data_IF_575824307597
#
_entry.id   IF_575824307597
#
_cell.length_a   1.000
_cell.length_b   1.000
_cell.length_c   1.000
_cell.angle_alpha   90.00
_cell.angle_beta   90.00
_cell.angle_gamma   90.00
#
_symmetry.space_group_name_H-M   'P 1'
#
loop_
_entity.id
_entity.type
_entity.pdbx_description
1 polymer ?
#
# COMPACT_ATOMS: atom_id res chain seq x y z
N UNK A 1 -23.51 7.10 17.51
CA UNK A 1 -22.60 5.62 18.14
C UNK A 1 -22.20 4.34 16.99
N UNK A 2 -21.10 4.12 16.81
CA UNK A 2 -20.73 3.15 16.30
C UNK A 2 -21.28 1.74 16.97
N UNK A 3 -21.98 1.25 16.47
CA UNK A 3 -22.50 -0.33 17.15
C UNK A 3 -21.18 -1.26 17.95
N UNK A 4 -21.18 -1.52 19.32
CA UNK A 4 -20.05 -2.22 20.14
C UNK A 4 -19.25 -3.31 19.31
N UNK A 5 -19.27 -3.57 18.04
CA UNK A 5 -18.68 -4.30 17.46
C UNK A 5 -17.96 -3.68 15.91
N UNK A 6 -18.19 -2.57 15.74
CA UNK A 6 -17.68 -2.30 14.30
C UNK A 6 -16.82 -1.41 14.42
N UNK A 7 -15.30 -2.13 13.80
CA UNK A 7 -13.98 -1.73 13.77
C UNK A 7 -13.74 -1.84 12.93
N UNK A 8 -12.42 -1.05 12.14
CA UNK A 8 -11.12 -1.44 11.12
C UNK A 8 -10.94 -2.53 11.24
N UNK A 9 -10.23 -2.72 12.46
CA UNK A 9 -9.68 -4.00 13.07
C UNK A 9 -10.83 -5.55 12.79
N UNK A 10 -11.99 -5.24 13.16
CA UNK A 10 -12.87 -6.24 12.98
C UNK A 10 -13.21 -6.97 11.19
N UNK A 11 -13.31 -5.61 10.54
CA UNK A 11 -13.39 -6.08 9.45
C UNK A 11 -12.35 -6.14 8.41
N UNK A 12 -11.00 -6.24 9.19
CA UNK A 12 -9.64 -7.02 8.86
C UNK A 12 -9.49 -8.41 9.04
N UNK A 13 -9.87 -8.35 10.19
CA UNK A 13 -10.10 -9.86 10.93
C UNK A 13 -11.33 -10.63 10.13
N UNK A 14 -12.15 -9.93 9.48
CA UNK A 14 -13.56 -10.56 8.46
C UNK A 14 -12.67 -10.91 7.20
N UNK A 15 -11.95 -9.81 6.70
CA UNK A 15 -11.64 -10.19 5.44
C UNK A 15 -10.14 -11.18 5.46
N UNK A 16 -9.23 -10.98 6.38
CA UNK A 16 -8.46 -12.51 6.81
C UNK A 16 -8.59 -13.72 6.41
N UNK A 17 -10.30 -13.89 7.59
CA UNK A 17 -10.79 -14.95 7.26
C UNK A 17 -11.75 -15.80 6.16
N UNK A 18 -11.58 -14.78 5.37
CA UNK A 18 -12.28 -14.33 3.93
C UNK A 18 -11.60 -15.24 2.81
N UNK A 19 -10.32 -14.49 2.64
CA UNK A 19 -9.24 -14.63 2.10
C UNK A 19 -8.35 -15.61 1.93
N UNK A 20 -8.48 -16.78 3.88
CA UNK A 20 -7.85 -17.73 4.25
C UNK A 20 -6.10 -17.02 4.48
N UNK A 21 -5.79 -15.20 4.66
CA UNK A 21 -4.75 -14.55 5.03
C UNK A 21 -3.66 -15.53 6.12
N UNK A 22 -2.61 -16.42 5.87
CA UNK A 22 -1.98 -16.68 6.83
C UNK A 22 -0.82 -15.89 7.80
N UNK A 23 -0.13 -14.49 6.84
CA UNK A 23 0.49 -14.28 7.80
C UNK A 23 -0.53 -13.12 8.73
N UNK A 24 -0.34 -13.48 9.96
CA UNK A 24 -0.53 -12.17 10.78
C UNK A 24 -0.14 -11.20 11.13
N UNK A 25 1.55 -11.03 10.81
CA UNK A 25 2.18 -10.02 11.46
C UNK A 25 3.45 -10.05 10.52
N UNK A 26 4.33 -9.00 10.51
CA UNK A 26 5.87 -9.23 10.17
C UNK A 26 6.28 -9.37 11.01
N UNK A 27 6.39 -9.70 12.16
CA UNK A 27 7.27 -9.40 13.31
C UNK A 27 7.65 -11.18 13.06
N UNK A 28 9.02 -11.23 13.18
CA UNK A 28 9.63 -12.69 13.45
C UNK A 28 9.91 -13.08 12.09
N UNK A 29 10.41 -12.75 11.17
CA UNK A 29 10.87 -13.19 9.77
C UNK A 29 12.07 -12.58 9.40
N UNK A 30 12.68 -13.96 9.33
CA UNK A 30 13.82 -13.47 9.54
C UNK A 30 14.60 -13.51 7.41
N UNK A 31 13.81 -13.66 6.91
CA UNK A 31 13.69 -13.37 5.52
C UNK A 31 13.39 -11.89 5.08
N UNK A 32 14.23 -11.39 4.15
CA UNK A 32 14.73 -10.38 3.08
C UNK A 32 12.62 -9.73 3.38
N UNK A 33 12.80 -8.41 3.59
CA UNK A 33 11.61 -7.35 3.75
C UNK A 33 11.14 -7.25 2.11
N UNK A 34 9.71 -7.58 1.91
CA UNK A 34 9.07 -7.69 0.74
C UNK A 34 8.57 -6.18 0.62
N UNK A 35 8.85 -5.72 -0.78
CA UNK A 35 7.97 -4.15 -1.18
C UNK A 35 7.38 -4.57 -2.23
N UNK A 36 5.90 -4.12 -2.00
CA UNK A 36 4.77 -3.81 -3.28
C UNK A 36 5.00 -2.62 -3.66
N UNK A 37 5.10 -2.43 -5.17
CA UNK A 37 4.97 -1.24 -5.59
C UNK A 37 3.61 -1.25 -6.16
N UNK A 38 2.55 -0.20 -6.00
CA UNK A 38 1.24 -0.59 -6.51
C UNK A 38 1.46 0.24 -7.70
N UNK A 39 1.13 -0.19 -9.01
CA UNK A 39 1.70 0.34 -10.59
C UNK A 39 0.54 0.55 -10.69
N UNK A 40 1.04 1.60 -11.84
CA UNK A 40 -0.39 2.22 -12.71
C UNK A 40 0.31 2.29 -13.91
N UNK A 41 -1.01 2.20 -15.03
CA UNK A 41 -0.81 2.12 -16.39
C UNK A 41 -1.32 3.42 -17.01
N UNK A 42 -2.44 4.00 -16.67
CA UNK A 42 -3.34 4.96 -17.17
C UNK A 42 -2.68 6.60 -16.58
N UNK A 43 -3.45 6.62 -15.34
CA UNK A 43 -3.25 7.99 -14.95
C UNK A 43 -2.86 7.56 -13.71
N UNK A 44 -1.58 9.17 -13.25
CA UNK A 44 -0.74 9.60 -12.30
C UNK A 44 -0.09 8.18 -11.72
N UNK A 45 1.14 7.84 -12.64
CA UNK A 45 1.88 7.13 -13.40
C UNK A 45 3.50 7.59 -12.41
N UNK A 46 3.71 6.45 -11.63
CA UNK A 46 5.67 6.42 -11.44
C UNK A 46 6.50 6.40 -12.68
N UNK A 47 6.84 7.50 -13.33
CA UNK A 47 7.50 7.63 -14.59
C UNK A 47 8.91 7.13 -14.60
N UNK A 48 9.58 6.73 -13.13
CA UNK A 48 10.60 6.15 -12.47
C UNK A 48 10.76 4.46 -12.34
N UNK A 49 9.50 4.33 -12.02
CA UNK A 49 9.23 2.78 -11.21
C UNK A 49 9.87 1.86 -10.91
N UNK A 50 11.31 1.40 -12.52
CA UNK A 50 11.92 0.66 -12.42
C UNK A 50 13.21 1.18 -11.90
N UNK A 51 13.74 2.29 -11.80
CA UNK A 51 14.66 3.39 -11.04
C UNK A 51 14.45 2.91 -9.65
N UNK A 52 13.25 3.29 -9.26
CA UNK A 52 12.79 3.02 -7.89
C UNK A 52 13.03 1.44 -6.90
N UNK A 53 12.39 0.78 -8.40
CA UNK A 53 12.08 -0.97 -8.06
C UNK A 53 13.83 -1.63 -7.85
N UNK A 54 14.85 -0.97 -8.70
CA UNK A 54 16.18 -1.38 -8.77
C UNK A 54 16.89 -0.64 -7.38
N UNK A 55 16.75 0.57 -6.76
CA UNK A 55 17.53 1.05 -5.68
C UNK A 55 16.84 0.28 -4.18
N UNK A 56 15.35 0.09 -4.53
CA UNK A 56 15.11 -1.03 -3.07
C UNK A 56 15.31 -2.16 -3.33
N UNK A 57 15.56 -2.79 -4.23
CA UNK A 57 16.54 -4.19 -4.14
C UNK A 57 17.82 -4.06 -3.73
N UNK A 58 18.47 -2.87 -4.29
CA UNK A 58 20.09 -2.91 -3.60
C UNK A 58 20.58 -2.96 -2.51
N UNK A 59 18.84 -1.79 -1.78
CA UNK A 59 18.84 -1.54 -0.25
C UNK A 59 18.12 -3.05 0.23
N UNK A 60 17.83 -4.16 -0.22
CA UNK A 60 17.76 -5.55 0.15
C UNK A 60 16.37 -5.73 0.12
N UNK A 61 15.22 -5.44 -0.10
CA UNK A 61 14.11 -5.56 -0.46
C UNK A 61 14.12 -6.84 -1.41
N UNK A 62 13.08 -7.76 -1.35
CA UNK A 62 12.43 -8.01 -2.52
C UNK A 62 11.19 -7.34 -2.74
N UNK A 63 11.42 -7.06 -4.46
CA UNK A 63 10.53 -6.29 -5.03
C UNK A 63 9.58 -6.81 -5.70
N UNK A 64 8.32 -6.38 -5.45
CA UNK A 64 7.19 -6.85 -6.56
C UNK A 64 6.37 -5.67 -6.83
N UNK A 65 6.01 -5.55 -8.35
CA UNK A 65 5.31 -4.65 -9.11
C UNK A 65 3.95 -5.13 -9.13
N UNK A 66 2.72 -4.68 -8.78
CA UNK A 66 1.18 -4.80 -9.28
C UNK A 66 0.47 -4.08 -9.75
N UNK A 67 -0.56 -4.27 -10.00
CA UNK A 67 -1.48 -3.90 -10.02
C UNK A 67 -3.13 -4.38 -9.96
N UNK A 68 -4.31 -3.74 -9.47
CA UNK A 68 -5.18 -4.76 -9.60
C UNK A 68 -6.37 -4.02 -10.79
N UNK A 69 -6.68 -5.10 -11.65
CA UNK A 69 -7.58 -4.47 -12.46
C UNK A 69 -9.17 -5.29 -12.37
N UNK A 70 -9.79 -4.91 -13.36
CA UNK A 70 -11.33 -5.96 -13.46
C UNK A 70 -11.14 -7.53 -13.99
N UNK A 71 -10.10 -7.56 -14.03
CA UNK A 71 -10.05 -9.19 -14.42
C UNK A 71 -8.88 -9.90 -13.36
N UNK A 72 -8.78 -9.22 -12.49
CA UNK A 72 -7.56 -9.43 -11.08
C UNK A 72 -8.44 -10.65 -10.49
N UNK A 73 -7.84 -11.61 -10.33
CA UNK A 73 -8.11 -12.25 -8.67
C UNK A 73 -8.44 -12.09 -7.79
N UNK A 74 -9.36 -11.49 -6.59
CA UNK A 74 -9.23 -10.85 -5.87
C UNK A 74 -8.60 -11.97 -4.51
N UNK A 75 -8.95 -13.16 -4.54
CA UNK A 75 -8.25 -13.73 -3.87
C UNK A 75 -6.55 -14.23 -3.82
N UNK A 76 -6.23 -13.82 -5.07
CA UNK A 76 -4.76 -14.32 -5.18
C UNK A 76 -3.99 -12.48 -4.93
N UNK A 77 -4.57 -11.61 -5.01
CA UNK A 77 -3.73 -10.77 -4.57
C UNK A 77 -4.27 -10.42 -3.70
N UNK A 78 -5.22 -10.27 -2.34
CA UNK A 78 -5.19 -10.31 -1.35
C UNK A 78 -3.79 -11.26 -0.41
N UNK A 79 -3.79 -12.67 -1.28
CA UNK A 79 -2.88 -13.55 -0.76
C UNK A 79 -1.11 -12.61 -1.04
N UNK A 80 -1.06 -12.46 -2.25
CA UNK A 80 0.30 -11.25 -2.71
C UNK A 80 0.44 -9.91 -1.52
N UNK A 81 -0.73 -8.73 -1.43
CA UNK A 81 -0.44 -7.83 -0.48
C UNK A 81 -0.65 -8.47 1.00
N UNK A 82 -1.11 -9.84 1.46
CA UNK A 82 -0.57 -10.29 2.64
C UNK A 82 0.49 -10.75 3.00
N UNK A 83 1.11 -10.96 1.72
CA UNK A 83 2.54 -11.72 1.71
C UNK A 83 3.87 -10.30 1.41
N UNK A 84 3.54 -9.06 1.54
CA UNK A 84 4.19 -8.04 2.29
C UNK A 84 4.68 -7.48 3.35
N UNK A 85 5.69 -7.00 3.15
CA UNK A 85 5.79 -6.34 4.74
C UNK A 85 6.27 -4.77 4.35
N UNK A 86 6.05 -3.92 2.99
CA UNK A 86 5.83 -2.89 2.70
C UNK A 86 4.87 -2.36 1.79
N UNK A 87 4.36 -1.93 1.03
CA UNK A 87 3.08 -1.43 0.13
C UNK A 87 3.50 0.36 -0.08
N UNK A 88 4.12 0.64 -1.27
CA UNK A 88 4.14 2.02 -1.89
C UNK A 88 3.31 1.91 -2.70
N UNK A 89 3.07 3.24 -3.04
CA UNK A 89 2.00 3.55 -4.56
C UNK A 89 1.45 5.12 -4.39
N UNK A 90 1.14 5.79 -5.84
CA UNK A 90 0.83 6.79 -5.99
C UNK A 90 -0.38 7.26 -5.46
N UNK A 91 -1.37 8.07 -4.47
CA UNK A 91 -2.52 7.97 -3.87
C UNK A 91 -3.63 7.69 -4.56
N UNK A 92 -4.09 7.09 -4.75
CA UNK A 92 -5.62 6.70 -5.12
C UNK A 92 -6.19 5.03 -4.57
N UNK A 93 -6.74 4.68 -5.18
CA UNK A 93 -7.97 2.94 -5.12
C UNK A 93 -7.44 2.01 -5.07
N UNK A 94 -6.05 2.08 -5.62
CA UNK A 94 -4.89 0.83 -5.43
C UNK A 94 -4.62 0.41 -4.19
N UNK A 95 -3.94 1.60 -3.18
CA UNK A 95 -3.94 1.83 -2.34
C UNK A 95 -4.79 1.22 -0.83
N UNK A 96 -5.88 0.81 -1.24
CA UNK A 96 -7.01 0.55 -0.29
C UNK A 96 -7.05 -0.60 -0.38
N UNK A 97 -6.12 -1.36 -0.97
CA UNK A 97 -5.74 -3.31 -0.81
C UNK A 97 -4.86 -3.11 0.48
N UNK A 98 -4.30 -2.07 1.10
CA UNK A 98 -3.46 -2.16 2.79
C UNK A 98 -4.46 -2.95 3.85
N UNK A 99 -5.70 -2.69 3.29
CA UNK A 99 -6.77 -3.95 4.21
C UNK A 99 -6.03 -5.26 4.45
N UNK A 100 -5.46 -5.91 3.39
CA UNK A 100 -5.07 -7.17 3.52
C UNK A 100 -3.44 -7.23 4.01
N UNK A 101 -2.81 -6.31 4.27
CA UNK A 101 -0.96 -6.38 4.60
C UNK A 101 -1.18 -7.30 6.45
N UNK A 102 -0.50 -7.25 6.41
CA UNK A 102 0.16 -8.04 7.45
C UNK A 102 0.09 -6.82 8.76
N UNK A 103 0.10 -7.29 10.25
CA UNK A 103 0.56 -6.69 11.27
C UNK A 103 1.58 -6.01 11.42
N UNK A 104 1.98 -4.56 11.04
CA UNK A 104 3.09 -4.01 11.34
C UNK A 104 3.85 -3.82 10.07
N UNK A 105 2.48 -4.27 9.23
CA UNK A 105 3.35 -3.82 7.86
C UNK A 105 3.40 -1.85 7.92
N UNK A 106 4.44 -1.52 6.68
CA UNK A 106 4.45 -0.30 6.45
C UNK A 106 3.77 0.40 4.87
N UNK A 107 2.51 0.78 5.17
CA UNK A 107 2.08 2.00 3.96
C UNK A 107 2.69 2.88 3.56
N UNK A 108 3.63 3.28 1.99
CA UNK A 108 4.27 4.40 1.71
C UNK A 108 2.99 5.02 0.87
N UNK A 109 2.62 6.21 0.85
CA UNK A 109 1.68 7.19 0.15
C UNK A 109 2.74 8.05 -0.52
N UNK A 110 2.63 7.63 -1.94
CA UNK A 110 2.68 8.85 -3.05
C UNK A 110 2.06 10.22 -2.80
N UNK A 111 2.22 11.17 -2.61
CA UNK A 111 0.79 12.19 -2.64
C UNK A 111 1.29 13.30 -3.81
N UNK A 112 0.24 13.18 -4.84
CA UNK A 112 0.75 13.97 -5.96
C UNK A 112 0.49 15.56 -5.50
N UNK A 113 1.21 16.34 -7.05
CA UNK A 113 0.54 17.34 -6.54
C UNK A 113 -0.61 17.66 -6.70
N UNK A 114 -0.82 19.44 -5.76
CA UNK A 114 -2.49 19.09 -5.64
C UNK A 114 -2.75 19.90 -4.32
N UNK A 115 -1.81 19.44 -3.53
CA UNK A 115 -2.16 20.22 -1.85
C UNK A 115 -3.37 18.89 -1.35
N UNK A 116 -3.38 18.42 -1.55
CA UNK A 116 -4.35 16.78 -1.39
C UNK A 116 -3.76 16.30 0.14
N UNK A 117 -2.83 16.90 0.64
CA UNK A 117 -2.72 15.87 1.81
C UNK A 117 -3.50 15.71 3.10
N UNK A 118 -4.90 16.94 3.49
CA UNK A 118 -5.61 16.59 4.03
C UNK A 118 -6.29 15.13 3.64
N UNK A 119 -6.85 15.12 2.19
CA UNK A 119 -7.27 14.15 1.82
C UNK A 119 -6.59 12.66 1.55
N UNK A 120 -5.57 13.23 1.57
CA UNK A 120 -4.43 11.37 1.85
C UNK A 120 -4.57 10.68 3.18
N UNK A 121 -4.24 11.76 3.97
CA UNK A 121 -4.28 11.28 5.32
C UNK A 121 -5.51 11.06 5.77
N UNK A 122 -6.62 11.84 5.55
CA UNK A 122 -8.16 10.63 5.81
C UNK A 122 -8.25 9.74 5.17
N UNK A 123 -7.50 9.17 3.99
CA UNK A 123 -7.92 8.21 3.19
C UNK A 123 -7.69 6.74 4.25
N UNK A 124 -5.83 7.35 4.08
CA UNK A 124 -5.26 6.31 4.17
C UNK A 124 -3.94 6.53 5.52
N UNK A 125 -4.31 8.00 5.88
CA UNK A 125 -2.78 8.24 6.89
C UNK A 125 -3.91 7.62 8.08
N UNK A 126 -5.17 8.36 8.62
CA UNK A 126 -5.85 8.28 9.73
C UNK A 126 -6.48 6.80 10.01
N UNK A 127 -6.64 6.24 8.92
CA UNK A 127 -7.06 4.70 9.23
C UNK A 127 -5.65 3.34 9.44
N UNK A 128 -4.51 3.59 8.97
CA UNK A 128 -3.43 2.89 8.78
C UNK A 128 -3.19 2.66 10.35
N UNK A 129 -3.12 3.65 11.52
CA UNK A 129 -3.29 2.90 12.83
C UNK A 129 -4.20 2.03 13.46
N UNK A 130 -5.06 1.89 13.34
CA UNK A 130 -6.42 1.56 13.23
C UNK A 130 -6.55 -0.02 12.98
N UNK A 131 -5.59 -0.39 11.61
CA UNK A 131 -5.45 -1.43 10.84
C UNK A 131 -3.75 -1.76 12.00
N UNK A 132 -3.30 -1.60 12.77
CA UNK A 132 -2.64 -1.67 13.08
C UNK A 132 -0.63 -1.32 12.10
N UNK A 133 -0.69 -0.91 10.77
CA UNK A 133 -0.30 -0.78 10.17
C UNK A 133 0.51 1.17 10.35
N UNK A 134 1.66 0.74 10.11
CA UNK A 134 2.51 1.74 9.88
C UNK A 134 2.52 2.77 8.33
N UNK A 135 2.28 3.83 8.79
CA UNK A 135 2.19 5.42 7.50
C UNK A 135 3.09 5.83 7.39
N UNK A 136 3.46 6.32 6.45
CA UNK A 136 4.42 7.11 5.68
C UNK A 136 3.79 7.58 4.52
N UNK A 137 4.22 9.14 4.34
CA UNK A 137 3.40 9.79 3.57
C UNK A 137 5.24 10.84 3.06
N UNK A 138 5.35 10.68 1.55
CA UNK A 138 5.94 11.32 0.77
C UNK A 138 5.20 12.05 -0.27
N UNK A 139 5.22 13.60 0.12
CA UNK A 139 4.56 14.64 -0.77
C UNK A 139 5.26 15.09 -1.83
N UNK A 140 6.01 14.32 -3.10
CA UNK A 140 6.30 15.25 -4.36
C UNK A 140 6.51 16.30 -4.10
N UNK A 141 7.47 17.06 -5.03
CA UNK A 141 7.91 18.23 -5.18
C UNK A 141 7.63 18.65 -6.78
N UNK A 142 7.58 20.16 -7.22
CA UNK A 142 7.29 19.84 -8.88
C UNK A 142 8.55 19.59 -9.77
N UNK A 143 9.42 19.97 -9.05
CA UNK A 143 10.41 19.29 -9.58
C UNK A 143 10.82 17.74 -10.36
N UNK A 144 9.87 16.73 -9.68
CA UNK A 144 9.40 15.61 -9.04
C UNK A 144 8.06 15.18 -10.23
N UNK A 145 7.35 16.26 -10.67
CA UNK A 145 6.19 16.17 -11.42
C UNK A 145 6.70 16.49 -13.00
N UNK A 146 6.19 15.32 -13.68
CA UNK A 146 6.21 15.52 -14.87
C UNK A 146 4.77 16.39 -15.32
N UNK A 147 3.84 16.85 -14.70
CA UNK A 147 3.22 17.95 -14.80
C UNK A 147 3.34 19.06 -15.52
N UNK A 148 4.88 19.31 -14.16
CA UNK A 148 5.29 20.75 -15.24
C UNK A 148 5.82 20.61 -16.54
N UNK A 149 5.71 19.97 -17.47
CA UNK A 149 6.53 19.23 -19.06
C UNK A 149 5.00 19.26 -19.94
N UNK A 150 4.18 19.56 -19.07
CA UNK A 150 2.36 19.51 -19.92
C UNK A 150 2.34 20.90 -20.32
#
# INVERSE_FOLDING_TARGET
EYAMGASILNFREFLRRTYSLQRKSRMGDKTRPRLMIVSRRRTRILTNEDEVSEVAKKVGFEVVTAEADTSTNLSRFARLVNSCDVMMGLHGAGLTNMVFLPDNAVLIQLVPLGKIDIFARLAFGDPAPGMNIKYLEYTISTQESSLTQQ
#
